data_IF_332705768959
#
_entry.id   IF_332705768959
#
_cell.length_a   1.000
_cell.length_b   1.000
_cell.length_c   1.000
_cell.angle_alpha   90.00
_cell.angle_beta   90.00
_cell.angle_gamma   90.00
#
_symmetry.space_group_name_H-M   'P 1'
#
loop_
_entity.id
_entity.type
_entity.pdbx_description
1 polymer ?
#
# COMPACT_ATOMS: atom_id res chain seq x y z
N UNK A 1 -46.41 -19.77 4.25
CA UNK A 1 -45.53 -19.79 3.05
C UNK A 1 -44.41 -19.07 3.80
N UNK A 2 -43.55 -19.62 3.75
CA UNK A 2 -42.22 -18.76 4.18
C UNK A 2 -41.51 -18.08 3.30
N UNK A 3 -41.32 -16.73 3.33
CA UNK A 3 -41.10 -15.73 1.87
C UNK A 3 -39.44 -15.65 1.84
N UNK A 4 -38.53 -16.91 1.91
CA UNK A 4 -37.28 -16.73 2.19
C UNK A 4 -36.64 -15.56 0.91
N UNK A 5 -36.75 -14.18 1.44
CA UNK A 5 -35.60 -13.48 0.44
C UNK A 5 -34.94 -14.01 -0.06
N UNK A 6 -34.62 -14.40 -1.31
CA UNK A 6 -33.34 -14.81 -1.95
C UNK A 6 -32.29 -13.65 -1.82
N UNK A 7 -31.87 -13.83 -1.00
CA UNK A 7 -30.40 -12.63 -0.86
C UNK A 7 -29.94 -13.48 -1.99
N UNK A 8 -30.27 -12.48 -2.90
CA UNK A 8 -28.93 -12.87 -4.11
C UNK A 8 -27.71 -12.25 -3.49
N UNK A 9 -26.89 -13.27 -3.54
CA UNK A 9 -25.46 -12.98 -3.49
C UNK A 9 -24.58 -12.17 -4.37
N UNK A 10 -24.78 -10.63 -3.75
CA UNK A 10 -24.27 -9.80 -4.78
C UNK A 10 -22.60 -10.16 -5.42
N UNK A 11 -22.85 -10.28 -6.95
CA UNK A 11 -21.56 -10.67 -7.48
C UNK A 11 -20.36 -9.53 -6.67
N UNK A 12 -19.53 -10.15 -6.01
CA UNK A 12 -18.52 -9.30 -5.61
C UNK A 12 -17.24 -9.51 -6.68
N UNK A 13 -16.28 -8.46 -7.25
CA UNK A 13 -15.36 -9.03 -7.90
C UNK A 13 -13.78 -8.46 -6.80
N UNK A 14 -13.48 -9.18 -6.74
CA UNK A 14 -11.96 -9.43 -6.58
C UNK A 14 -10.64 -9.35 -7.25
N UNK A 15 -10.19 -8.18 -6.50
CA UNK A 15 -9.05 -7.82 -7.13
C UNK A 15 -7.86 -8.16 -6.27
N UNK A 16 -6.85 -9.09 -6.74
CA UNK A 16 -5.85 -9.48 -5.94
C UNK A 16 -4.75 -8.94 -6.57
N UNK A 17 -4.20 -8.04 -5.79
CA UNK A 17 -2.70 -7.02 -6.07
C UNK A 17 -1.90 -8.19 -5.01
N UNK A 18 -0.62 -8.67 -5.87
CA UNK A 18 0.21 -8.87 -5.27
C UNK A 18 1.32 -8.11 -5.15
N UNK A 19 2.28 -7.75 -3.89
CA UNK A 19 2.90 -6.89 -4.01
C UNK A 19 4.14 -7.58 -3.44
N UNK A 20 5.43 -7.54 -4.24
CA UNK A 20 6.72 -8.13 -3.70
C UNK A 20 7.96 -7.39 -3.33
N UNK A 21 8.04 -7.21 -1.95
CA UNK A 21 8.98 -6.19 -0.94
C UNK A 21 10.38 -6.63 -1.06
N UNK A 22 11.29 -5.55 -1.04
CA UNK A 22 12.67 -5.91 -0.79
C UNK A 22 13.09 -4.55 -0.18
N UNK A 23 14.26 -5.08 0.68
CA UNK A 23 14.64 -4.04 1.57
C UNK A 23 15.92 -3.77 0.81
N UNK A 24 15.90 -2.32 1.06
CA UNK A 24 17.17 -1.34 0.77
C UNK A 24 17.39 -0.19 1.51
N UNK A 25 18.93 -0.23 1.53
CA UNK A 25 19.77 0.81 1.80
C UNK A 25 18.95 2.52 1.41
N UNK A 26 18.52 3.17 2.35
CA UNK A 26 18.52 4.37 1.80
C UNK A 26 19.22 5.16 0.47
N UNK A 27 20.66 4.90 0.37
CA UNK A 27 21.00 5.93 -0.55
C UNK A 27 21.13 4.74 -1.90
N UNK A 28 20.03 3.40 -1.96
CA UNK A 28 19.98 2.69 -2.76
C UNK A 28 18.84 3.28 -3.97
N UNK A 29 18.36 4.19 -3.40
CA UNK A 29 16.82 4.87 -3.88
C UNK A 29 17.22 5.59 -5.26
N UNK A 30 18.60 6.11 -5.25
CA UNK A 30 18.84 7.18 -6.52
C UNK A 30 19.41 6.06 -7.65
N UNK A 31 19.54 4.76 -7.58
CA UNK A 31 19.26 3.92 -8.26
C UNK A 31 18.68 3.68 -9.02
N UNK A 32 17.43 4.00 -8.40
CA UNK A 32 15.12 3.04 -8.72
C UNK A 32 15.07 4.18 -9.35
N UNK A 33 15.72 4.81 -10.84
CA UNK A 33 15.04 5.45 -11.77
C UNK A 33 14.74 4.58 -13.40
N UNK A 34 14.71 3.46 -13.38
CA UNK A 34 14.12 2.75 -14.72
C UNK A 34 12.55 2.99 -14.67
N UNK A 35 11.85 2.98 -15.75
CA UNK A 35 10.81 2.75 -16.29
C UNK A 35 9.63 2.16 -15.52
N UNK A 36 9.82 0.78 -15.07
CA UNK A 36 9.37 -0.13 -14.12
C UNK A 36 9.89 0.42 -12.37
N UNK A 37 10.59 1.10 -12.05
CA UNK A 37 10.79 1.71 -10.41
C UNK A 37 9.54 2.74 -10.19
N UNK A 38 7.90 2.67 -10.15
CA UNK A 38 7.28 2.79 -9.78
C UNK A 38 6.43 1.58 -9.06
N UNK A 39 5.86 1.94 -7.52
CA UNK A 39 5.20 0.92 -6.62
C UNK A 39 4.90 1.64 -5.43
N UNK A 40 4.80 0.88 -4.20
CA UNK A 40 4.89 1.26 -2.41
C UNK A 40 6.03 1.54 -1.91
N UNK A 41 6.50 2.42 -0.82
CA UNK A 41 7.94 2.11 -0.35
C UNK A 41 7.30 2.08 1.41
N UNK A 42 7.98 1.62 1.90
CA UNK A 42 7.73 1.73 3.34
C UNK A 42 9.47 2.53 4.09
N UNK A 43 9.34 3.06 5.05
CA UNK A 43 10.41 4.21 5.61
C UNK A 43 10.23 3.25 7.32
N UNK A 44 11.44 2.42 7.71
CA UNK A 44 11.70 1.80 9.08
C UNK A 44 12.73 2.74 9.50
N UNK A 45 12.53 3.29 10.42
CA UNK A 45 13.72 3.48 11.94
C UNK A 45 13.41 4.00 12.96
N UNK A 46 14.01 4.53 14.15
CA UNK A 46 13.65 4.71 14.97
C UNK A 46 12.81 6.02 15.04
N UNK A 47 12.00 5.37 16.66
CA UNK A 47 10.95 6.59 16.91
C UNK A 47 11.22 6.73 18.41
N UNK A 48 11.27 8.36 19.22
CA UNK A 48 11.69 8.47 20.51
C UNK A 48 10.72 7.49 21.46
N UNK A 49 9.64 7.96 21.03
CA UNK A 49 8.44 7.48 22.04
C UNK A 49 8.44 5.70 22.02
N UNK A 50 8.11 5.07 20.37
CA UNK A 50 8.02 3.94 20.34
C UNK A 50 9.07 2.77 19.86
N UNK A 51 9.88 3.02 19.95
CA UNK A 51 11.20 2.48 20.00
C UNK A 51 11.78 2.24 18.73
N UNK A 52 13.08 1.32 18.82
CA UNK A 52 13.74 1.75 17.11
C UNK A 52 13.42 0.37 16.31
N UNK A 53 13.66 0.19 14.89
CA UNK A 53 13.23 -0.27 13.32
C UNK A 53 11.39 -0.10 13.48
N UNK A 54 10.78 0.77 14.42
CA UNK A 54 9.37 0.62 13.40
C UNK A 54 9.26 1.12 12.47
N UNK A 55 7.90 0.71 11.61
CA UNK A 55 7.34 1.09 11.01
C UNK A 55 6.92 2.97 10.53
N UNK A 56 7.58 3.72 9.99
CA UNK A 56 7.28 4.95 10.53
C UNK A 56 6.48 5.56 9.62
N UNK A 57 6.15 5.03 7.76
CA UNK A 57 5.70 5.36 6.72
C UNK A 57 5.47 4.42 5.84
N UNK A 58 4.66 4.38 5.38
CA UNK A 58 3.97 4.05 3.79
C UNK A 58 3.68 5.02 2.83
N UNK A 59 4.69 4.91 1.74
CA UNK A 59 3.89 5.80 0.78
C UNK A 59 4.54 5.06 -0.84
N UNK A 60 3.89 5.91 -1.58
CA UNK A 60 3.53 5.54 -3.09
C UNK A 60 4.67 6.33 -4.35
N UNK A 61 4.68 5.73 -5.15
CA UNK A 61 5.44 5.90 -6.41
C UNK A 61 4.82 5.86 -7.91
N UNK A 62 3.40 6.60 -7.86
CA UNK A 62 2.97 6.40 -8.52
C UNK A 62 2.83 7.11 -9.82
N UNK A 63 2.70 8.14 -10.02
CA UNK A 63 3.04 9.47 -10.56
C UNK A 63 4.21 9.92 -10.66
N UNK A 64 5.28 9.06 -10.07
CA UNK A 64 6.76 9.72 -10.32
C UNK A 64 7.48 8.73 -10.01
N UNK A 65 8.78 8.32 -10.53
CA UNK A 65 9.47 7.04 -10.06
C UNK A 65 10.30 7.14 -8.57
N UNK A 66 10.50 6.18 -7.76
CA UNK A 66 11.27 6.15 -6.83
C UNK A 66 12.25 7.10 -6.21
N UNK A 67 13.37 6.71 -7.33
CA UNK A 67 14.13 8.02 -7.25
C UNK A 67 13.70 9.70 -6.60
N UNK A 68 12.77 9.95 -7.63
CA UNK A 68 12.53 11.40 -7.30
C UNK A 68 11.00 11.48 -6.50
N UNK A 69 10.56 10.54 -5.54
CA UNK A 69 10.01 10.67 -4.47
C UNK A 69 10.74 10.33 -3.23
N UNK A 70 11.82 9.20 -3.28
CA UNK A 70 12.96 8.95 -2.41
C UNK A 70 13.68 9.89 -2.14
N UNK A 71 14.23 11.00 -2.89
CA UNK A 71 15.63 11.72 -3.01
C UNK A 71 15.93 11.46 -1.47
N UNK A 72 17.35 11.71 -1.38
CA UNK A 72 17.78 12.46 0.03
C UNK A 72 17.18 13.55 0.79
N UNK A 73 17.61 14.77 -0.17
CA UNK A 73 16.61 15.62 0.22
C UNK A 73 15.20 16.12 0.73
N UNK A 74 14.27 14.88 -0.01
CA UNK A 74 12.86 14.57 0.14
C UNK A 74 12.79 13.79 1.85
N UNK A 75 13.60 12.89 2.00
CA UNK A 75 13.42 12.12 3.12
C UNK A 75 14.04 12.86 4.37
N UNK A 76 15.01 13.71 4.19
CA UNK A 76 15.80 14.65 5.18
C UNK A 76 14.77 15.81 5.44
N UNK A 77 14.43 16.34 4.13
CA UNK A 77 12.97 17.92 4.57
C UNK A 77 11.34 16.76 5.25
N UNK A 78 11.21 15.77 4.54
CA UNK A 78 9.90 14.99 5.32
C UNK A 78 10.14 15.02 6.65
N UNK A 79 11.93 14.40 6.99
CA UNK A 79 11.51 14.49 8.37
C UNK A 79 12.58 14.84 9.58
N UNK A 80 12.93 16.11 8.68
CA UNK A 80 13.54 16.88 9.57
C UNK A 80 12.62 17.70 10.28
N UNK A 81 13.01 17.95 11.87
CA UNK A 81 12.48 18.05 13.24
C UNK A 81 11.10 17.28 13.65
N UNK A 82 11.47 16.07 12.97
CA UNK A 82 10.78 15.36 14.11
C UNK A 82 10.94 14.63 15.17
N UNK A 83 9.90 13.31 15.81
CA UNK A 83 11.05 12.65 16.70
C UNK A 83 11.07 11.07 16.20
N UNK A 84 11.25 11.24 15.02
CA UNK A 84 12.05 10.13 14.10
C UNK A 84 12.80 9.95 13.21
N UNK A 85 13.71 8.95 13.23
CA UNK A 85 15.04 8.63 12.34
C UNK A 85 15.06 7.40 11.48
N UNK A 86 14.77 7.68 10.35
CA UNK A 86 14.78 6.85 8.94
C UNK A 86 16.15 5.84 9.28
N UNK A 87 15.63 4.84 8.83
CA UNK A 87 17.69 4.32 8.52
C UNK A 87 17.55 3.01 6.95
N UNK A 88 16.05 2.43 6.96
CA UNK A 88 16.71 1.76 5.57
C UNK A 88 14.81 1.68 5.61
N UNK A 89 14.68 1.23 4.16
CA UNK A 89 13.38 1.50 3.30
C UNK A 89 12.78 -0.18 2.48
N UNK A 90 11.55 -0.03 2.36
CA UNK A 90 11.40 -1.41 1.71
C UNK A 90 10.55 -0.83 0.27
N UNK A 91 11.02 -1.28 -1.08
CA UNK A 91 10.57 -1.18 -2.50
C UNK A 91 9.35 -2.39 -2.35
N UNK A 92 8.16 -2.13 -2.73
CA UNK A 92 7.11 -3.01 -3.06
C UNK A 92 6.91 -2.27 -4.00
N UNK A 93 6.80 -3.70 -5.30
CA UNK A 93 6.41 -3.90 -6.58
C UNK A 93 5.63 -4.68 -6.47
N UNK A 94 4.52 -3.65 -7.21
CA UNK A 94 3.19 -4.67 -7.54
C UNK A 94 3.75 -5.78 -9.10
N UNK A 95 3.93 -7.02 -8.60
CA UNK A 95 3.92 -7.70 -9.75
C UNK A 95 2.61 -8.77 -10.04
N UNK A 96 1.63 -8.09 -11.87
CA UNK A 96 0.78 -8.60 -11.76
C UNK A 96 1.46 -9.84 -12.75
N UNK A 97 0.84 -10.93 -12.46
CA UNK A 97 1.74 -12.41 -12.80
C UNK A 97 1.86 -12.67 -14.27
N UNK A 98 2.98 -12.42 -15.25
CA UNK A 98 3.33 -13.04 -16.44
C UNK A 98 2.51 -14.68 -16.51
N UNK A 99 1.71 -15.10 -15.92
CA UNK A 99 1.05 -16.63 -15.91
C UNK A 99 -0.43 -16.38 -16.50
N UNK A 100 -0.84 -14.97 -17.07
CA UNK A 100 -1.80 -14.86 -17.25
C UNK A 100 -1.56 -14.08 -18.75
N UNK A 101 -0.43 -14.61 -19.83
CA UNK A 101 -0.13 -14.26 -21.02
C UNK A 101 -0.13 -15.22 -22.08
N UNK A 102 -0.77 -16.36 -21.81
CA UNK A 102 -1.11 -17.06 -23.12
C UNK A 102 -2.12 -16.83 -23.64
N UNK A 103 -3.38 -16.60 -22.43
CA UNK A 103 -4.80 -16.79 -23.21
C UNK A 103 -5.47 -15.18 -22.74
N UNK A 104 -4.73 -14.15 -22.02
CA UNK A 104 -5.33 -13.04 -21.96
C UNK A 104 -4.82 -11.32 -21.94
N UNK A 105 -4.16 -11.64 -22.33
CA UNK A 105 -2.87 -10.48 -23.10
C UNK A 105 -3.18 -9.22 -21.85
N UNK A 106 -2.42 -9.18 -20.58
CA UNK A 106 -3.29 -8.25 -19.74
C UNK A 106 -2.08 -7.02 -19.91
N UNK A 107 -1.72 -6.68 -20.65
CA UNK A 107 -0.83 -5.42 -21.03
C UNK A 107 -1.45 -4.41 -19.68
N UNK A 108 -1.03 -4.13 -18.76
CA UNK A 108 -1.43 -3.18 -17.51
C UNK A 108 -1.39 -2.06 -18.25
N UNK A 109 -1.86 -1.18 -18.74
CA UNK A 109 -2.26 0.52 -19.08
C UNK A 109 -1.52 0.84 -17.76
N UNK A 110 -0.58 1.80 -18.24
CA UNK A 110 0.26 2.75 -16.79
C UNK A 110 -1.23 3.15 -15.85
N UNK A 111 -2.25 3.81 -16.29
CA UNK A 111 -2.92 4.13 -15.42
C UNK A 111 -3.79 2.78 -14.77
N UNK A 112 -4.13 1.33 -15.02
CA UNK A 112 -4.32 0.64 -14.28
C UNK A 112 -3.30 0.07 -13.02
N UNK A 113 -2.15 0.41 -12.94
CA UNK A 113 -1.40 0.38 -12.40
C UNK A 113 -0.77 1.36 -10.82
N UNK A 114 -1.13 2.81 -11.68
CA UNK A 114 -1.24 3.88 -11.00
C UNK A 114 -2.69 4.02 -9.56
N UNK A 115 -3.59 2.91 -10.28
CA UNK A 115 -4.83 2.89 -9.66
C UNK A 115 -4.20 1.78 -8.32
N UNK A 116 -4.02 0.59 -8.64
CA UNK A 116 -3.76 -0.15 -7.69
C UNK A 116 -2.69 0.12 -6.82
N UNK A 117 -1.55 0.96 -7.11
CA UNK A 117 -0.42 1.59 -6.06
C UNK A 117 -1.23 2.27 -5.00
N UNK A 118 -2.12 3.26 -5.81
CA UNK A 118 -3.31 4.16 -5.07
C UNK A 118 -4.20 3.89 -3.82
N UNK A 119 -4.70 2.31 -4.04
CA UNK A 119 -5.55 1.27 -3.76
C UNK A 119 -4.65 0.69 -2.67
N UNK A 120 -3.56 0.42 -2.75
CA UNK A 120 -3.10 -1.20 -1.86
C UNK A 120 -1.86 -0.20 -1.29
N UNK A 121 -1.48 1.14 -1.22
CA UNK A 121 -1.10 2.56 -0.40
C UNK A 121 -2.07 2.86 0.87
N UNK A 122 -3.09 2.89 0.31
CA UNK A 122 -4.67 3.41 1.37
C UNK A 122 -5.06 2.26 2.10
N UNK A 123 -5.40 1.12 1.99
CA UNK A 123 -5.51 0.04 2.53
C UNK A 123 -4.30 -0.26 3.63
N UNK A 124 -3.06 -0.36 3.20
CA UNK A 124 -2.01 -1.04 3.57
C UNK A 124 -1.59 0.27 5.07
N UNK A 125 -2.08 1.35 4.71
CA UNK A 125 -2.05 2.82 5.76
C UNK A 125 -3.14 2.92 6.40
N UNK A 126 -4.42 2.12 6.22
CA UNK A 126 -5.65 2.51 7.30
C UNK A 126 -5.00 1.46 7.94
N UNK A 127 -4.40 0.48 7.21
CA UNK A 127 -4.48 -1.11 8.33
C UNK A 127 -3.28 -1.01 9.32
N UNK A 128 -2.42 -0.28 9.55
CA UNK A 128 -1.38 -0.54 9.90
C UNK A 128 -1.26 0.93 10.58
N UNK A 129 -1.36 2.13 10.34
CA UNK A 129 -1.26 2.94 10.46
C UNK A 129 0.15 3.53 11.30
N UNK A 130 1.02 3.19 10.47
CA UNK A 130 2.54 3.98 10.78
C UNK A 130 2.34 5.71 11.23
N UNK A 131 3.06 5.74 12.52
CA UNK A 131 3.52 6.81 13.37
C UNK A 131 3.50 8.24 12.52
N UNK A 132 4.41 8.69 11.08
CA UNK A 132 4.27 9.49 10.33
C UNK A 132 3.37 9.67 9.34
N UNK A 133 2.60 8.59 9.38
CA UNK A 133 1.52 8.37 7.67
C UNK A 133 0.11 9.89 8.46
N UNK A 134 -0.14 9.66 9.69
CA UNK A 134 -0.86 10.82 10.46
C UNK A 134 -0.31 12.34 10.56
N UNK A 135 0.76 12.93 10.55
CA UNK A 135 1.43 14.19 10.43
C UNK A 135 1.47 14.52 8.96
N UNK A 136 1.90 13.36 7.72
CA UNK A 136 1.79 14.08 6.65
C UNK A 136 0.89 14.13 5.84
N UNK A 137 -0.31 13.22 6.19
CA UNK A 137 -1.11 12.93 5.14
C UNK A 137 -2.47 13.91 5.35
N UNK A 138 -2.43 14.50 4.65
CA UNK A 138 -4.83 15.58 5.04
C UNK A 138 -5.11 14.64 3.99
N UNK A 139 -5.23 13.64 3.55
CA UNK A 139 -5.88 12.73 2.63
C UNK A 139 -7.30 12.18 3.72
N UNK A 140 -8.29 12.47 3.79
CA UNK A 140 -9.35 12.03 4.39
C UNK A 140 -9.40 10.73 3.47
N UNK A 141 -8.78 10.16 4.55
CA UNK A 141 -9.61 8.40 4.67
C UNK A 141 -10.94 8.03 4.65
N UNK A 142 -11.52 8.11 3.61
CA UNK A 142 -12.60 7.65 2.95
C UNK A 142 -12.24 6.34 2.13
N UNK A 143 -12.00 5.00 2.66
CA UNK A 143 -11.73 4.15 1.62
C UNK A 143 -13.40 4.21 0.52
N UNK A 144 -13.66 4.73 -0.08
CA UNK A 144 -14.89 4.75 -0.95
C UNK A 144 -14.48 3.81 -1.90
N UNK A 145 -14.40 2.62 -1.52
CA UNK A 145 -14.35 1.42 -3.25
C UNK A 145 -15.40 1.69 -4.13
N UNK A 146 -15.46 1.86 -5.56
CA UNK A 146 -16.29 1.82 -6.34
C UNK A 146 -17.51 0.83 -6.31
N UNK A 147 -18.76 0.50 -6.14
CA UNK A 147 -19.81 -0.55 -6.00
C UNK A 147 -19.47 -1.50 -6.39
N UNK A 148 -19.13 -2.84 -5.80
CA UNK A 148 -18.94 -4.26 -5.44
C UNK A 148 -17.22 -4.60 -5.64
N UNK A 149 -16.80 -3.57 -5.83
CA UNK A 149 -15.03 -3.57 -5.75
C UNK A 149 -14.57 -4.76 -4.19
N UNK A 150 -14.12 -5.17 -4.44
CA UNK A 150 -13.11 -5.47 -3.13
C UNK A 150 -11.31 -6.10 -3.29
N UNK A 151 -10.43 -5.91 -2.63
CA UNK A 151 -9.39 -5.98 -2.86
C UNK A 151 -8.91 -6.94 -1.78
N UNK A 152 -7.71 -7.91 -2.74
CA UNK A 152 -7.02 -8.90 -1.70
C UNK A 152 -5.58 -8.70 -1.64
N UNK A 153 -5.15 -8.02 -0.90
CA UNK A 153 -3.53 -7.72 -1.03
C UNK A 153 -2.74 -8.66 -0.38
N UNK A 154 -1.57 -9.42 -1.24
CA UNK A 154 -0.91 -10.30 -1.11
C UNK A 154 1.01 -9.96 -1.13
N UNK A 155 0.59 -9.70 0.35
CA UNK A 155 2.35 -8.63 0.79
C UNK A 155 3.62 -10.09 1.02
N UNK A 156 4.34 -9.89 -0.41
CA UNK A 156 5.28 -10.95 -0.19
C UNK A 156 6.94 -11.09 0.00
N UNK A 157 7.79 -11.88 0.16
CA UNK A 157 9.30 -11.11 0.16
C UNK A 157 9.32 -10.59 1.71
N UNK A 158 10.42 -10.10 1.62
CA UNK A 158 10.28 -9.17 2.66
C UNK A 158 9.74 -7.58 3.35
N UNK A 159 8.40 -8.32 3.46
CA UNK A 159 7.45 -6.88 3.73
C UNK A 159 7.28 -5.92 4.81
N UNK A 160 8.64 -6.78 5.68
CA UNK A 160 8.91 -5.90 7.15
C UNK A 160 7.64 -5.99 8.19
N UNK A 161 6.90 -5.39 8.68
CA UNK A 161 6.35 -5.32 9.81
C UNK A 161 5.06 -5.28 9.18
N UNK A 162 4.24 -5.69 8.09
CA UNK A 162 3.21 -5.29 7.52
C UNK A 162 2.38 -6.75 7.56
N UNK A 163 0.90 -6.95 7.61
CA UNK A 163 0.63 -7.97 7.70
C UNK A 163 0.52 -8.90 6.19
N UNK A 164 0.73 -10.40 5.93
CA UNK A 164 0.90 -11.32 4.64
C UNK A 164 0.28 -10.82 4.28
N UNK A 165 -1.55 -10.98 4.28
CA UNK A 165 -2.95 -10.86 3.55
C UNK A 165 -3.39 -9.69 4.39
N UNK A 166 -4.23 -8.77 3.06
CA UNK A 166 -5.18 -7.78 3.88
C UNK A 166 -6.29 -8.19 2.61
N UNK A 167 -7.28 -8.16 3.24
CA UNK A 167 -8.59 -8.00 2.55
C UNK A 167 -9.62 -7.28 2.80
N UNK A 168 -10.11 -6.61 2.09
CA UNK A 168 -11.50 -5.50 2.14
C UNK A 168 -12.61 -6.29 2.25
N UNK A 169 -12.92 -7.21 1.76
CA UNK A 169 -13.96 -8.29 2.11
C UNK A 169 -14.19 -9.02 3.43
N UNK A 170 -13.40 -8.81 4.02
CA UNK A 170 -13.38 -9.65 5.40
C UNK A 170 -12.96 -8.58 6.63
N UNK A 171 -13.01 -7.26 6.02
CA UNK A 171 -12.65 -5.97 6.82
C UNK A 171 -11.38 -6.09 7.65
N UNK A 172 -10.40 -7.00 7.18
CA UNK A 172 -9.09 -7.22 7.70
C UNK A 172 -8.06 -5.95 7.65
N UNK A 173 -8.43 -4.74 6.97
CA UNK A 173 -7.92 -3.70 6.84
C UNK A 173 -8.56 -2.83 7.98
N UNK A 174 -9.63 -2.85 9.21
CA UNK A 174 -9.89 -1.78 10.10
C UNK A 174 -10.12 -2.59 11.73
N UNK A 175 -8.93 -2.98 11.31
CA UNK A 175 -7.74 -3.26 13.25
C UNK A 175 -8.00 -2.32 14.08
N UNK A 176 -7.83 -0.74 13.76
CA UNK A 176 -7.70 0.26 14.53
C UNK A 176 -8.78 1.30 14.26
N UNK A 177 -9.84 0.58 13.56
CA UNK A 177 -11.48 1.59 13.74
C UNK A 177 -11.31 2.98 13.02
N UNK A 178 -10.69 2.68 11.70
CA UNK A 178 -10.21 3.89 10.82
C UNK A 178 -12.18 3.95 10.06
N UNK A 179 -13.06 4.44 10.50
CA UNK A 179 -13.84 5.17 9.90
C UNK A 179 -15.11 4.00 10.11
N UNK A 180 -16.48 4.64 10.51
CA UNK A 180 -17.87 3.49 10.07
C UNK A 180 -17.51 2.52 9.17
N UNK A 181 -18.01 1.25 9.24
CA UNK A 181 -18.16 0.38 8.16
C UNK A 181 -18.97 0.96 7.09
N UNK A 182 -18.36 0.66 5.87
CA UNK A 182 -18.92 0.78 4.15
C UNK A 182 -20.45 0.58 5.15
N UNK A 183 -21.16 1.68 4.22
CA UNK A 183 -22.98 1.37 4.78
C UNK A 183 -23.33 -0.06 3.86
N UNK A 184 -23.84 -0.39 4.43
CA UNK A 184 -24.63 -2.06 3.46
C UNK A 184 -25.23 -1.46 2.86
#
# INVERSE_FOLDING_TARGET
MLNIKKEIMKEVLVNVIPITWERAELKVVESLNRDCDYGLFQIYGDHYSYGKDCLLYIGRAADQKFCDRLSAQKIEGDFAETTTEPKYIRIGRISISPQEHENTGLNIEKGKLSEYIKIARTILVGTHSPAFNKQISKESWQLSFGNNKEYLLLNRADRGNILPEISTIRNSYMFYNFGKPLSK
#
